data_IF_859969044957
#
_entry.id   IF_859969044957
#
_cell.length_a   1.000
_cell.length_b   1.000
_cell.length_c   1.000
_cell.angle_alpha   90.00
_cell.angle_beta   90.00
_cell.angle_gamma   90.00
#
_symmetry.space_group_name_H-M   'P 1'
#
loop_
_entity.id
_entity.type
_entity.pdbx_description
1 polymer ?
#
# COMPACT_ATOMS: atom_id res chain seq x y z
N UNK A 1 -24.14 -2.55 -42.81
CA UNK A 1 -23.24 -3.64 -41.87
C UNK A 1 -23.05 -2.77 -40.68
N UNK A 2 -23.56 -2.81 -39.96
CA UNK A 2 -22.93 -2.77 -38.19
C UNK A 2 -21.77 -3.88 -38.08
N UNK A 3 -20.90 -3.55 -37.10
CA UNK A 3 -20.57 -2.80 -35.96
C UNK A 3 -19.08 -2.79 -35.35
N UNK A 4 -18.67 -1.65 -35.57
CA UNK A 4 -16.91 -1.29 -35.01
C UNK A 4 -16.95 -1.11 -33.73
N UNK A 5 -18.02 -0.72 -32.51
CA UNK A 5 -17.92 0.03 -31.57
C UNK A 5 -17.48 -1.03 -30.47
N UNK A 6 -17.78 -2.12 -30.70
CA UNK A 6 -17.03 -3.09 -28.90
C UNK A 6 -15.52 -2.95 -28.84
N UNK A 7 -14.64 -2.62 -29.50
CA UNK A 7 -13.26 -2.69 -29.61
C UNK A 7 -12.88 -2.09 -28.36
N UNK A 8 -13.57 -0.85 -28.15
CA UNK A 8 -13.13 0.43 -27.38
C UNK A 8 -13.40 0.57 -26.00
N UNK A 9 -14.78 0.23 -25.63
CA UNK A 9 -15.31 0.17 -24.33
C UNK A 9 -15.38 -1.12 -23.63
N UNK A 10 -14.91 -2.24 -24.24
CA UNK A 10 -14.04 -3.35 -23.13
C UNK A 10 -12.43 -2.99 -22.83
N UNK A 11 -11.79 -2.43 -23.23
CA UNK A 11 -10.64 -1.94 -23.03
C UNK A 11 -10.52 -1.02 -22.04
N UNK A 12 -11.51 -0.37 -22.08
CA UNK A 12 -11.56 1.15 -20.98
C UNK A 12 -11.89 0.78 -19.95
N UNK A 13 -12.97 -0.67 -19.60
CA UNK A 13 -13.81 -1.07 -18.40
C UNK A 13 -12.90 -1.96 -17.76
N UNK A 14 -12.03 -2.79 -18.39
CA UNK A 14 -10.63 -3.43 -18.01
C UNK A 14 -9.96 -2.25 -16.98
N UNK A 15 -9.36 -0.99 -18.10
CA UNK A 15 -8.44 -0.51 -17.58
C UNK A 15 -9.09 0.35 -16.17
N UNK A 16 -10.45 0.72 -16.33
CA UNK A 16 -11.27 1.68 -15.11
C UNK A 16 -11.06 0.36 -14.22
N UNK A 17 -11.21 -0.93 -14.30
CA UNK A 17 -11.72 -1.98 -12.75
C UNK A 17 -9.85 -2.26 -12.54
N UNK A 18 -9.09 -2.55 -13.30
CA UNK A 18 -7.78 -2.50 -12.70
C UNK A 18 -7.23 -1.11 -12.38
N UNK A 19 -7.65 -0.05 -13.16
CA UNK A 19 -7.33 1.18 -11.63
C UNK A 19 -8.08 1.31 -10.60
N UNK A 20 -9.16 0.95 -10.65
CA UNK A 20 -9.65 0.73 -9.00
C UNK A 20 -9.45 -0.13 -8.44
N UNK A 21 -8.94 -1.35 -8.85
CA UNK A 21 -8.11 -2.35 -8.17
C UNK A 21 -7.34 -2.23 -7.62
N UNK A 22 -5.64 -1.42 -8.54
CA UNK A 22 -4.83 -1.49 -8.27
C UNK A 22 -4.55 -0.25 -7.19
N UNK A 23 -5.49 0.69 -7.02
CA UNK A 23 -5.59 1.63 -5.78
C UNK A 23 -6.08 1.06 -4.69
N UNK A 24 -7.50 0.63 -4.96
CA UNK A 24 -7.68 -0.80 -3.66
C UNK A 24 -6.61 -1.32 -2.71
N UNK A 25 -5.79 -1.75 -3.77
CA UNK A 25 -4.69 -3.06 -3.13
C UNK A 25 -3.74 -2.25 -2.64
N UNK A 26 -3.10 -0.99 -3.46
CA UNK A 26 -2.21 0.03 -2.94
C UNK A 26 -2.62 0.92 -1.56
N UNK A 27 -3.65 1.19 -1.31
CA UNK A 27 -4.18 2.12 -0.15
C UNK A 27 -4.19 0.94 0.71
N UNK A 28 -4.41 -0.37 0.44
CA UNK A 28 -4.64 -1.06 1.80
C UNK A 28 -3.43 -1.35 1.91
N UNK A 29 -2.27 -1.85 1.24
CA UNK A 29 -0.77 -2.13 1.36
C UNK A 29 -0.18 -0.96 2.22
N UNK A 30 -0.45 0.33 1.98
CA UNK A 30 0.16 1.50 2.45
C UNK A 30 -0.26 1.67 3.50
N UNK A 31 -1.71 1.18 3.97
CA UNK A 31 -2.34 1.77 5.37
C UNK A 31 -1.73 0.50 6.32
N UNK A 32 -1.86 -0.83 5.67
CA UNK A 32 -1.03 -1.70 6.79
C UNK A 32 0.47 -1.69 7.26
N UNK A 33 0.80 -0.99 6.06
CA UNK A 33 2.59 -0.92 6.47
C UNK A 33 2.54 0.28 7.32
N UNK A 34 2.10 1.07 7.15
CA UNK A 34 2.00 2.67 8.05
C UNK A 34 1.86 2.64 9.59
N UNK A 35 -0.11 1.54 9.62
CA UNK A 35 -0.59 1.50 10.86
C UNK A 35 0.74 0.43 11.84
N UNK A 36 0.93 0.87 13.33
CA UNK A 36 1.31 -0.24 13.88
C UNK A 36 0.72 -0.11 14.96
N UNK A 37 0.63 -1.50 15.80
CA UNK A 37 0.06 -1.65 17.31
C UNK A 37 0.70 -2.45 18.04
N UNK A 38 1.33 -1.74 19.44
CA UNK A 38 2.05 -2.68 20.03
C UNK A 38 0.87 -3.80 20.80
N UNK A 39 -0.01 -3.70 20.27
CA UNK A 39 -0.60 -5.32 21.18
C UNK A 39 -0.73 -6.18 19.94
N UNK A 40 -0.75 -6.26 18.52
CA UNK A 40 -0.48 -6.38 17.61
C UNK A 40 0.31 -6.22 16.54
N UNK A 41 1.38 -6.32 16.77
CA UNK A 41 2.96 -5.96 15.49
C UNK A 41 2.56 -6.48 14.58
N UNK A 42 2.36 -8.13 14.68
CA UNK A 42 2.32 -8.68 13.23
C UNK A 42 1.01 -8.46 12.40
N UNK A 43 -0.03 -7.95 13.21
CA UNK A 43 -0.78 -8.09 12.18
C UNK A 43 -1.39 -7.22 10.87
N UNK A 44 -0.65 -5.67 11.28
CA UNK A 44 -0.78 -5.11 9.81
C UNK A 44 0.78 -5.48 9.25
N UNK A 45 2.02 -5.69 9.24
CA UNK A 45 2.84 -6.54 8.69
C UNK A 45 2.49 -7.75 7.83
N UNK A 46 1.31 -8.31 8.88
CA UNK A 46 1.28 -10.13 7.70
C UNK A 46 0.33 -9.52 6.81
N UNK A 47 -0.85 -8.80 6.94
CA UNK A 47 -2.18 -8.13 5.90
C UNK A 47 -0.86 -7.36 4.63
N UNK A 48 -0.05 -6.75 4.58
CA UNK A 48 1.00 -5.83 4.29
C UNK A 48 1.75 -7.35 3.15
N UNK A 49 2.06 -8.34 3.68
CA UNK A 49 2.86 -9.21 3.48
C UNK A 49 2.11 -10.31 2.52
N UNK A 50 0.50 -10.18 2.93
CA UNK A 50 -0.28 -11.15 2.14
C UNK A 50 -0.67 -10.35 0.48
N UNK A 51 -0.68 -8.94 0.10
CA UNK A 51 -0.86 -8.37 -0.58
C UNK A 51 0.31 -8.25 -1.24
N UNK A 52 1.92 -8.48 -0.83
CA UNK A 52 2.77 -8.28 -1.77
C UNK A 52 3.21 -10.07 -2.87
N UNK A 53 3.97 -9.51 -3.17
CA UNK A 53 4.56 -10.83 -3.53
C UNK A 53 5.02 -11.75 -3.05
N UNK A 54 4.80 -13.05 -3.27
CA UNK A 54 5.94 -13.97 -1.91
C UNK A 54 7.26 -13.58 -1.82
N UNK A 55 8.09 -13.64 -3.15
CA UNK A 55 9.43 -13.33 -3.17
C UNK A 55 9.76 -11.93 -2.09
N UNK A 56 9.07 -11.25 -2.08
CA UNK A 56 9.38 -9.70 -1.22
C UNK A 56 8.44 -10.12 0.11
N UNK A 57 7.45 -10.85 0.14
CA UNK A 57 6.93 -10.47 1.39
C UNK A 57 7.59 -11.21 2.71
N UNK A 58 8.17 -12.27 2.40
CA UNK A 58 9.24 -13.00 3.89
C UNK A 58 10.11 -11.74 3.79
N UNK A 59 11.13 -11.10 3.39
CA UNK A 59 12.02 -10.18 3.61
C UNK A 59 11.36 -9.14 4.08
N UNK A 60 10.60 -8.57 3.33
CA UNK A 60 9.17 -7.66 4.22
C UNK A 60 9.17 -8.00 5.85
N UNK A 61 8.63 -9.57 5.77
CA UNK A 61 8.60 -9.66 7.56
C UNK A 61 9.66 -9.28 8.52
N UNK A 62 10.58 -9.57 8.03
CA UNK A 62 11.68 -9.14 9.10
C UNK A 62 12.53 -7.91 9.29
N UNK A 63 12.17 -7.16 8.04
CA UNK A 63 12.65 -6.25 8.20
C UNK A 63 11.80 -5.29 9.30
N UNK A 64 10.29 -5.90 8.96
CA UNK A 64 9.82 -5.08 9.96
C UNK A 64 9.48 -5.23 11.33
N UNK A 65 9.85 -6.41 11.37
CA UNK A 65 10.40 -7.50 12.68
C UNK A 65 11.09 -6.50 13.28
N UNK A 66 12.43 -6.29 12.84
CA UNK A 66 13.68 -5.77 13.19
C UNK A 66 13.02 -4.31 13.85
N UNK A 67 12.14 -3.80 13.03
CA UNK A 67 11.92 -2.00 13.23
C UNK A 67 10.65 -1.76 14.25
N UNK A 68 10.26 -2.88 14.13
CA UNK A 68 9.20 -2.83 15.16
C UNK A 68 9.34 -3.39 16.70
N UNK A 69 10.58 -3.80 16.65
CA UNK A 69 10.59 -4.55 18.23
C UNK A 69 10.93 -2.83 19.28
N UNK A 70 11.65 -1.97 18.65
CA UNK A 70 11.68 -0.70 18.84
C UNK A 70 10.88 0.18 19.29
N UNK A 71 9.48 0.00 18.59
CA UNK A 71 8.28 0.82 18.56
C UNK A 71 7.22 -0.49 19.56
N UNK A 72 7.91 -1.39 19.62
CA UNK A 72 7.05 -2.23 20.84
C UNK A 72 7.20 -1.72 22.09
N UNK A 73 8.74 -1.53 22.35
CA UNK A 73 9.05 -1.50 23.49
C UNK A 73 9.21 0.31 24.09
N UNK A 74 9.23 0.76 22.92
CA UNK A 74 8.41 2.84 23.32
C UNK A 74 6.94 2.61 23.52
N UNK A 75 6.28 1.62 23.17
CA UNK A 75 4.76 1.50 23.32
C UNK A 75 4.18 2.45 22.27
N UNK A 76 5.09 2.79 21.42
CA UNK A 76 4.20 3.73 20.10
C UNK A 76 3.19 2.84 19.21
N UNK A 77 1.65 3.45 19.35
CA UNK A 77 1.26 3.91 18.20
C UNK A 77 1.17 4.20 17.36
N UNK A 78 1.31 4.00 15.96
CA UNK A 78 0.95 4.40 14.88
C UNK A 78 -0.11 3.69 13.97
N UNK A 79 -1.27 5.05 13.77
CA UNK A 79 -2.96 4.74 13.00
C UNK A 79 -2.25 5.83 11.42
N UNK A 80 -2.53 4.80 10.17
CA UNK A 80 -2.25 5.40 9.15
C UNK A 80 -3.77 5.38 8.46
N UNK A 81 -4.21 6.62 7.62
CA UNK A 81 -5.28 6.65 7.02
C UNK A 81 -4.87 6.98 5.61
N UNK A 82 -5.43 6.17 4.66
CA UNK A 82 -5.68 6.72 2.92
C UNK A 82 -5.94 8.26 3.51
N UNK A 83 -5.45 9.30 3.07
CA UNK A 83 -6.10 10.36 2.26
C UNK A 83 -6.38 10.36 1.03
N UNK A 84 -5.22 10.17 0.22
CA UNK A 84 -5.31 10.19 -1.19
C UNK A 84 -4.78 9.43 -2.06
N UNK A 85 -5.44 9.09 -2.43
CA UNK A 85 -4.23 7.56 -4.03
C UNK A 85 -4.88 7.87 -5.28
N UNK A 86 -3.73 8.07 -6.40
CA UNK A 86 -4.32 8.35 -7.40
C UNK A 86 -2.96 7.35 -8.42
N UNK A 87 -3.03 6.49 -9.22
CA UNK A 87 -2.32 5.84 -9.93
C UNK A 87 -1.62 6.75 -10.82
N UNK A 88 -0.31 6.64 -10.95
CA UNK A 88 0.38 7.08 -11.47
C UNK A 88 0.91 6.34 -13.15
N UNK A 89 0.61 5.30 -13.01
CA UNK A 89 1.09 4.20 -13.83
C UNK A 89 0.24 2.93 -14.08
N UNK A 90 -0.49 2.62 -15.40
CA UNK A 90 -1.13 1.58 -15.05
C UNK A 90 -0.80 1.00 -16.97
N UNK A 91 -0.08 -0.41 -16.96
CA UNK A 91 0.31 -1.07 -17.58
C UNK A 91 -0.44 -2.88 -18.10
N UNK A 92 -0.08 -3.27 -18.58
CA UNK A 92 -1.01 -4.94 -18.86
C UNK A 92 -0.55 -5.59 -17.63
N UNK A 93 0.47 -5.48 -17.56
CA UNK A 93 1.44 -6.05 -16.01
C UNK A 93 1.89 -5.82 -15.01
N UNK A 94 1.74 -4.42 -15.23
CA UNK A 94 2.83 -3.50 -14.44
C UNK A 94 1.67 -2.70 -13.81
N UNK A 95 1.75 -1.97 -12.38
CA UNK A 95 1.23 -0.76 -11.68
C UNK A 95 1.97 -0.05 -11.29
N UNK A 96 1.81 1.63 -11.08
CA UNK A 96 2.28 2.25 -10.18
C UNK A 96 0.91 3.29 -9.92
N UNK A 97 0.84 3.44 -8.36
CA UNK A 97 0.17 3.91 -7.35
C UNK A 97 0.72 5.07 -6.28
N UNK A 98 1.02 6.19 -6.47
CA UNK A 98 0.94 7.55 -5.61
C UNK A 98 -0.42 7.05 -4.13
N UNK A 99 -0.07 7.08 -2.92
CA UNK A 99 -0.82 6.99 -1.73
C UNK A 99 -0.05 7.88 -0.81
N UNK A 100 -1.16 8.99 -1.39
CA UNK A 100 -0.78 10.14 0.56
C UNK A 100 -1.95 9.35 1.71
N UNK A 101 -0.96 9.11 2.70
CA UNK A 101 -1.23 8.76 4.31
C UNK A 101 -1.40 9.95 4.95
N UNK A 102 -2.33 10.19 6.29
CA UNK A 102 -2.31 10.98 7.04
C UNK A 102 -1.99 9.85 8.59
N UNK A 103 -0.55 9.82 8.71
CA UNK A 103 0.32 8.68 9.99
C UNK A 103 -0.44 9.77 11.24
N UNK A 104 -0.95 8.95 12.08
CA UNK A 104 -0.76 10.13 13.55
C UNK A 104 0.06 8.86 14.52
N UNK A 105 0.80 9.37 14.95
CA UNK A 105 1.93 8.74 16.31
C UNK A 105 1.36 9.46 17.59
N UNK A 106 0.86 8.35 18.44
CA UNK A 106 0.74 8.59 19.67
C UNK A 106 1.83 7.58 20.32
N UNK A 107 2.29 8.04 21.60
CA UNK A 107 3.40 7.98 22.29
C UNK A 107 3.44 8.31 23.93
N UNK A 108 3.50 7.42 25.05
CA UNK A 108 2.92 7.69 26.17
C UNK A 108 3.86 8.84 27.02
N UNK A 109 3.47 10.16 27.23
CA UNK A 109 3.82 11.20 27.63
C UNK A 109 4.32 12.04 26.76
N UNK A 110 3.92 11.71 25.27
CA UNK A 110 4.14 13.14 24.68
C UNK A 110 2.74 13.28 23.54
N UNK A 111 2.64 14.86 22.57
CA UNK A 111 1.58 15.13 22.39
C UNK A 111 1.21 14.16 21.13
N UNK A 112 0.52 13.46 20.63
CA UNK A 112 0.27 13.03 19.21
C UNK A 112 1.25 13.78 18.21
N UNK A 113 1.71 13.20 17.28
CA UNK A 113 2.79 13.71 16.51
C UNK A 113 1.61 12.95 14.99
N UNK A 114 1.83 14.02 14.07
CA UNK A 114 0.78 13.41 12.73
C UNK A 114 2.05 14.15 11.41
N UNK A 115 2.03 13.00 10.70
CA UNK A 115 3.24 12.86 9.41
C UNK A 115 2.02 13.01 8.10
N UNK A 116 2.68 13.19 6.94
CA UNK A 116 1.72 12.87 5.89
C UNK A 116 2.60 12.83 4.89
N UNK A 117 3.04 11.23 5.40
CA UNK A 117 3.85 10.62 4.20
C UNK A 117 3.21 10.16 2.81
N UNK A 118 3.86 10.23 1.65
CA UNK A 118 3.61 10.13 0.59
C UNK A 118 4.36 8.66 0.58
N UNK A 119 3.72 7.46 -0.56
CA UNK A 119 4.37 6.48 -0.37
C UNK A 119 4.07 6.13 -2.21
N UNK A 120 4.66 5.36 -3.11
CA UNK A 120 4.94 5.16 -4.58
C UNK A 120 4.72 3.64 -4.34
N UNK A 121 3.33 2.79 -4.56
CA UNK A 121 3.34 1.08 -4.42
C UNK A 121 3.58 0.90 -5.89
N UNK A 122 4.75 0.31 -6.53
CA UNK A 122 4.72 -0.49 -7.44
C UNK A 122 3.70 -2.05 -7.23
N UNK A 123 3.07 -2.48 -8.01
CA UNK A 123 2.15 -3.77 -8.61
C UNK A 123 2.20 -4.24 -9.72
N UNK A 124 2.35 -5.43 -9.57
CA UNK A 124 2.48 -6.16 -10.69
C UNK A 124 1.35 -7.64 -10.72
N UNK A 125 1.26 -7.22 -12.07
CA UNK A 125 0.07 -8.62 -12.17
C UNK A 125 0.86 -9.99 -12.45
N UNK A 126 -0.14 -11.04 -11.44
CA UNK A 126 0.21 -12.01 -11.90
C UNK A 126 -0.96 -12.99 -11.56
N UNK A 127 -1.63 -13.53 -13.02
CA UNK A 127 -2.54 -14.15 -13.64
C UNK A 127 -2.94 -13.51 -13.31
N UNK A 128 -4.07 -13.13 -12.23
CA UNK A 128 -5.96 -12.38 -12.61
C UNK A 128 -5.49 -11.49 -11.21
N UNK A 129 -4.35 -11.57 -10.42
CA UNK A 129 -4.14 -10.93 -9.24
C UNK A 129 -3.25 -9.39 -8.84
N UNK A 130 -3.80 -8.50 -8.12
CA UNK A 130 -2.51 -7.36 -8.68
C UNK A 130 -1.79 -7.56 -6.68
N UNK A 131 -0.39 -7.41 -7.62
CA UNK A 131 0.64 -7.87 -6.33
C UNK A 131 1.72 -7.24 -5.84
N UNK A 132 1.87 -6.61 -4.87
CA UNK A 132 3.06 -5.49 -4.85
C UNK A 132 4.05 -5.63 -4.73
N UNK A 133 4.73 -5.29 -5.64
CA UNK A 133 6.14 -5.66 -6.23
C UNK A 133 6.98 -4.72 -4.73
N UNK A 134 6.67 -3.40 -4.78
CA UNK A 134 7.36 -2.78 -4.08
C UNK A 134 6.84 -1.56 -3.21
N UNK A 135 7.65 -0.82 -2.25
CA UNK A 135 6.46 0.37 -1.30
C UNK A 135 8.07 1.37 -1.41
N UNK A 136 7.80 2.62 -2.06
CA UNK A 136 8.76 3.76 -1.83
C UNK A 136 8.26 4.66 -1.56
N UNK A 137 9.54 5.17 -0.68
CA UNK A 137 8.42 6.85 0.06
C UNK A 137 8.78 7.61 -1.34
N UNK A 138 7.86 8.57 -1.54
CA UNK A 138 7.56 9.91 -2.81
C UNK A 138 8.15 11.02 -1.44
N UNK A 139 9.29 10.84 -0.89
CA UNK A 139 10.37 12.06 -0.48
C UNK A 139 9.70 12.82 0.37
N UNK A 140 9.22 12.59 1.33
CA UNK A 140 8.73 13.59 2.36
C UNK A 140 10.06 14.28 3.45
N UNK A 141 10.42 15.57 2.59
CA UNK A 141 11.49 16.33 2.98
C UNK A 141 10.95 17.40 3.78
#
# INVERSE_FOLDING_TARGET
>A
MLTGYTHWTTPDREFNRDSRTVVQVATGMAEAVASFSPTAPNASVDRAAAMMVPDRAQAFKEQYAKSSADLVQRKVTAQAATLSAGVEALGPADASVAVILRVTQNSPGQPPSQAAPAVRVTLTKRGNDWLVLDVTPINSR
#
